data_IF_046230820253
#
_entry.id   IF_046230820253
#
_cell.length_a   1.000
_cell.length_b   1.000
_cell.length_c   1.000
_cell.angle_alpha   90.00
_cell.angle_beta   90.00
_cell.angle_gamma   90.00
#
_symmetry.space_group_name_H-M   'P 1'
#
loop_
_entity.id
_entity.type
_entity.pdbx_description
1 polymer ?
#
# COMPACT_ATOMS: atom_id res chain seq x y z
N UNK A 1 -16.51 -1.64 -3.15
CA UNK A 1 -15.61 -2.63 -3.06
C UNK A 1 -14.15 -2.62 -3.10
N UNK A 2 -13.87 -3.36 -2.30
CA UNK A 2 -11.78 -3.56 -2.27
C UNK A 2 -11.63 -4.93 -3.07
N UNK A 3 -10.31 -4.82 -3.46
CA UNK A 3 -9.56 -5.84 -4.54
C UNK A 3 -8.36 -5.93 -3.34
N UNK A 4 -8.42 -7.02 -3.08
CA UNK A 4 -7.48 -7.75 -1.80
C UNK A 4 -5.41 -7.78 -2.68
N UNK A 5 -5.96 -8.29 -3.55
CA UNK A 5 -4.73 -9.14 -4.53
C UNK A 5 -3.72 -8.56 -5.70
N UNK A 6 -3.86 -7.52 -5.67
CA UNK A 6 -3.57 -6.89 -6.86
C UNK A 6 -1.31 -6.70 -6.76
N UNK A 7 -1.05 -7.15 -5.51
CA UNK A 7 0.38 -7.15 -5.68
C UNK A 7 1.37 -7.84 -6.87
N UNK A 8 0.86 -9.10 -6.91
CA UNK A 8 1.18 -9.40 -8.64
C UNK A 8 1.52 -8.61 -9.97
N UNK A 9 0.42 -7.90 -9.96
CA UNK A 9 0.71 -6.87 -10.92
C UNK A 9 2.02 -5.43 -11.07
N UNK A 10 2.32 -5.01 -11.52
CA UNK A 10 3.22 -4.06 -12.01
C UNK A 10 2.32 -2.88 -12.11
N UNK A 11 1.38 -2.29 -11.11
CA UNK A 11 0.23 -1.19 -11.57
C UNK A 11 1.13 0.31 -11.33
N UNK A 12 0.90 1.36 -12.28
CA UNK A 12 1.70 2.71 -12.98
C UNK A 12 -0.18 3.35 -11.79
N UNK A 13 0.60 4.62 -11.69
CA UNK A 13 -0.34 5.51 -11.53
C UNK A 13 -0.92 6.44 -12.92
N UNK A 14 -2.20 6.18 -13.04
CA UNK A 14 -2.78 6.64 -13.83
C UNK A 14 -3.38 5.28 -15.03
N UNK A 15 -3.02 4.23 -15.06
CA UNK A 15 -3.35 3.03 -15.44
C UNK A 15 -4.86 3.20 -15.39
N UNK A 16 -5.68 2.45 -16.63
CA UNK A 16 -6.98 1.49 -16.06
C UNK A 16 -6.93 0.25 -16.43
N UNK A 17 -7.21 -0.79 -15.49
CA UNK A 17 -7.05 -2.11 -15.54
C UNK A 17 -8.59 -2.93 -15.86
N UNK A 18 -8.64 -3.69 -16.66
CA UNK A 18 -9.93 -4.44 -16.44
C UNK A 18 -9.38 -6.27 -15.83
N UNK A 19 -10.39 -6.79 -15.15
CA UNK A 19 -9.81 -7.80 -13.91
C UNK A 19 -10.97 -8.69 -13.61
N UNK A 20 -10.87 -9.93 -14.22
CA UNK A 20 -11.69 -10.82 -13.77
C UNK A 20 -11.86 -10.94 -12.66
N UNK A 21 -12.80 -10.65 -11.59
CA UNK A 21 -12.70 -11.04 -9.85
C UNK A 21 -13.90 -11.92 -9.79
N UNK A 22 -13.01 -12.40 -8.43
CA UNK A 22 -14.69 -13.22 -7.60
C UNK A 22 -14.98 -12.64 -5.93
N UNK A 23 -16.03 -12.18 -6.13
CA UNK A 23 -17.22 -11.04 -5.21
C UNK A 23 -16.82 -12.45 -3.86
N UNK A 24 -16.69 -11.37 -2.49
CA UNK A 24 -17.14 -12.04 -1.63
C UNK A 24 -17.58 -11.17 -0.73
N UNK A 25 -18.65 -11.76 0.00
CA UNK A 25 -19.33 -10.70 1.47
C UNK A 25 -17.80 -10.46 2.25
N UNK A 26 -17.72 -8.93 2.67
CA UNK A 26 -16.99 -9.08 3.96
C UNK A 26 -17.02 -9.89 4.69
N UNK A 27 -16.65 -10.88 5.64
CA UNK A 27 -16.29 -11.60 7.14
C UNK A 27 -15.46 -10.88 8.22
N UNK A 28 -16.37 -10.93 9.21
CA UNK A 28 -15.50 -9.83 10.65
C UNK A 28 -14.92 -11.39 11.22
N UNK A 29 -14.16 -10.95 11.61
CA UNK A 29 -13.14 -12.19 12.31
C UNK A 29 -14.10 -12.60 13.98
N UNK A 30 -14.60 -13.15 14.44
CA UNK A 30 -14.95 -14.07 15.10
C UNK A 30 -14.13 -13.38 17.03
N UNK A 31 -13.09 -12.56 17.00
CA UNK A 31 -12.59 -12.79 17.98
C UNK A 31 -13.38 -11.40 18.79
N UNK A 32 -14.00 -11.98 20.08
CA UNK A 32 -14.23 -10.78 21.15
C UNK A 32 -13.30 -9.90 21.45
N UNK A 33 -13.54 -8.40 21.44
CA UNK A 33 -12.68 -7.55 21.58
C UNK A 33 -11.92 -7.40 20.56
N UNK A 34 -11.80 -7.59 19.23
CA UNK A 34 -10.79 -7.59 18.36
C UNK A 34 -11.46 -6.21 17.62
N UNK A 35 -10.85 -6.02 16.33
CA UNK A 35 -11.18 -4.76 15.37
C UNK A 35 -12.42 -5.39 14.79
N UNK A 36 -13.37 -4.84 14.24
CA UNK A 36 -14.49 -5.20 13.35
C UNK A 36 -14.14 -4.63 12.22
N UNK A 37 -13.44 -5.39 11.41
CA UNK A 37 -13.45 -5.27 10.18
C UNK A 37 -14.85 -5.24 9.10
N UNK A 38 -15.47 -5.46 9.32
CA UNK A 38 -16.86 -5.28 8.63
C UNK A 38 -17.92 -3.94 8.89
N UNK A 39 -17.58 -3.45 10.21
CA UNK A 39 -18.15 -1.95 10.68
C UNK A 39 -16.79 -1.06 10.07
N UNK A 40 -15.93 -1.61 9.52
CA UNK A 40 -15.09 -0.75 9.39
C UNK A 40 -15.04 -0.31 8.18
N UNK A 41 -15.02 -1.80 6.96
CA UNK A 41 -15.92 -1.80 5.58
C UNK A 41 -16.88 -0.99 5.14
N UNK A 42 -17.66 -0.64 6.26
CA UNK A 42 -19.41 -0.13 6.11
C UNK A 42 -18.94 1.24 6.28
N UNK A 43 -18.23 1.75 7.20
CA UNK A 43 -18.09 2.89 7.54
C UNK A 43 -17.44 3.67 6.12
N UNK A 44 -16.50 2.61 5.31
CA UNK A 44 -16.09 3.07 4.61
C UNK A 44 -16.80 3.43 2.84
N UNK A 45 -17.75 2.94 3.27
CA UNK A 45 -18.84 2.44 1.87
C UNK A 45 -18.93 1.26 0.95
N UNK A 46 -18.01 0.22 1.57
CA UNK A 46 -17.43 -1.09 1.01
C UNK A 46 -18.18 -2.30 1.57
N UNK A 47 -19.12 -2.39 0.37
CA UNK A 47 -20.26 -3.85 0.96
C UNK A 47 -19.67 -5.14 0.19
N UNK A 48 -18.50 -4.99 -0.37
CA UNK A 48 -18.00 -6.21 -1.21
C UNK A 48 -16.30 -6.12 -1.07
N UNK A 49 -15.98 -7.36 -0.86
CA UNK A 49 -14.52 -7.53 -0.97
C UNK A 49 -14.04 -8.29 -2.20
N UNK A 50 -13.42 -8.04 -2.82
CA UNK A 50 -13.12 -8.89 -4.29
C UNK A 50 -11.04 -9.83 -4.42
N UNK A 51 -11.25 -10.73 -5.01
CA UNK A 51 -9.40 -11.08 -5.64
C UNK A 51 -9.88 -11.57 -7.02
N UNK A 52 -8.91 -11.05 -7.40
CA UNK A 52 -8.40 -11.31 -8.85
C UNK A 52 -8.32 -12.94 -9.20
N UNK A 53 -8.72 -13.70 -9.98
CA UNK A 53 -8.85 -15.00 -10.20
C UNK A 53 -7.89 -15.52 -11.55
N UNK A 54 -7.96 -14.76 -12.31
CA UNK A 54 -7.04 -14.99 -13.15
C UNK A 54 -5.87 -13.52 -13.87
N UNK A 55 -5.02 -13.43 -12.94
CA UNK A 55 -3.62 -12.03 -13.27
C UNK A 55 -3.11 -12.16 -14.25
N UNK A 56 -2.93 -13.32 -15.15
CA UNK A 56 -2.65 -13.30 -16.51
C UNK A 56 -3.45 -12.74 -16.93
N UNK A 57 -4.69 -12.93 -17.05
CA UNK A 57 -5.94 -12.81 -18.26
C UNK A 57 -6.44 -10.98 -18.00
N UNK A 58 -5.49 -10.34 -16.68
CA UNK A 58 -5.74 -8.49 -16.47
C UNK A 58 -5.53 -8.35 -18.16
N UNK A 59 -6.41 -7.44 -18.25
CA UNK A 59 -5.84 -6.82 -19.24
C UNK A 59 -5.96 -5.12 -19.08
N UNK A 60 -4.88 -4.55 -19.47
CA UNK A 60 -4.72 -2.85 -19.68
C UNK A 60 -5.62 -2.70 -20.71
N UNK A 61 -6.60 -1.64 -20.24
CA UNK A 61 -7.42 -0.70 -20.77
C UNK A 61 -6.75 0.34 -21.25
N UNK A 62 -6.38 1.42 -20.46
CA UNK A 62 -5.62 2.67 -21.35
C UNK A 62 -4.56 2.63 -20.02
N UNK A 63 -3.79 3.00 -20.87
CA UNK A 63 -1.84 3.83 -20.30
C UNK A 63 -2.28 5.02 -20.36
N UNK A 64 -3.62 5.72 -18.73
CA UNK A 64 -3.57 7.07 -18.71
C UNK A 64 -2.19 7.59 -18.10
N UNK A 65 -1.91 9.21 -18.46
CA UNK A 65 -1.21 9.52 -18.13
C UNK A 65 -1.33 10.02 -16.63
N UNK A 66 -0.28 9.46 -16.24
CA UNK A 66 -0.44 9.72 -14.23
C UNK A 66 -0.48 11.58 -14.17
N UNK A 67 -1.15 11.85 -13.04
CA UNK A 67 -1.22 12.86 -12.81
C UNK A 67 -0.33 13.73 -12.38
N UNK A 68 0.09 15.29 -12.85
CA UNK A 68 0.81 15.59 -12.83
C UNK A 68 1.86 15.45 -11.30
N UNK A 69 0.51 15.73 -10.20
CA UNK A 69 1.32 15.01 -8.66
C UNK A 69 1.61 13.55 -8.35
N UNK A 70 0.73 12.68 -8.89
CA UNK A 70 1.75 11.28 -9.08
C UNK A 70 2.88 11.48 -9.63
N UNK A 71 2.95 12.32 -10.91
CA UNK A 71 4.59 11.75 -11.52
C UNK A 71 5.71 12.48 -10.60
N UNK A 72 5.31 13.46 -10.23
CA UNK A 72 6.36 13.96 -8.82
C UNK A 72 6.56 13.43 -8.01
N UNK A 73 5.65 13.05 -7.30
CA UNK A 73 5.59 11.77 -6.10
C UNK A 73 6.52 10.98 -6.59
N UNK A 74 6.25 10.01 -7.59
CA UNK A 74 6.95 9.21 -8.49
C UNK A 74 8.30 9.05 -9.03
N UNK A 75 8.49 10.26 -9.17
CA UNK A 75 9.83 10.57 -9.56
C UNK A 75 10.69 11.31 -8.27
N UNK A 76 10.24 11.56 -7.83
CA UNK A 76 10.75 11.92 -6.12
C UNK A 76 11.47 10.83 -5.47
N UNK A 77 10.03 9.68 -5.12
CA UNK A 77 10.89 8.57 -4.62
C UNK A 77 11.66 7.46 -5.63
N UNK A 78 11.78 7.69 -7.16
CA UNK A 78 12.51 7.15 -7.94
C UNK A 78 14.00 7.58 -7.58
N UNK A 79 14.07 8.58 -7.68
CA UNK A 79 15.00 9.58 -6.96
C UNK A 79 15.67 9.49 -6.40
N UNK A 80 15.14 8.59 -5.00
CA UNK A 80 15.74 8.49 -3.53
C UNK A 80 15.66 6.79 -3.64
N UNK A 81 15.36 6.45 -4.19
CA UNK A 81 15.53 4.99 -4.31
C UNK A 81 17.23 4.50 -4.55
N UNK A 82 17.51 4.67 -5.58
CA UNK A 82 18.75 4.36 -6.23
C UNK A 82 19.52 4.77 -4.96
N UNK A 83 20.01 6.17 -4.45
CA UNK A 83 20.83 6.24 -3.37
C UNK A 83 20.76 5.77 -2.01
N UNK A 84 19.44 5.03 -1.72
CA UNK A 84 19.22 4.66 -0.57
C UNK A 84 19.22 2.99 -0.47
N UNK A 85 19.24 2.05 -2.21
CA UNK A 85 19.54 0.91 -2.08
C UNK A 85 20.87 0.55 -1.60
N UNK A 86 22.02 1.74 -1.69
CA UNK A 86 23.61 1.82 -1.42
C UNK A 86 23.68 1.39 0.26
N UNK A 87 22.17 1.47 1.33
CA UNK A 87 22.36 1.79 2.36
C UNK A 87 22.07 0.28 2.92
N UNK A 88 22.61 0.34 4.00
CA UNK A 88 21.94 -1.38 4.93
C UNK A 88 20.43 -1.18 5.60
N UNK A 89 20.37 0.07 5.25
CA UNK A 89 19.38 0.33 6.19
C UNK A 89 17.73 1.02 5.01
N UNK A 90 18.30 0.87 3.87
CA UNK A 90 17.16 1.59 2.76
C UNK A 90 15.71 1.31 3.57
N UNK A 91 15.24 0.13 3.54
CA UNK A 91 13.59 0.17 4.16
C UNK A 91 13.23 0.98 5.09
N UNK A 92 13.97 1.54 6.09
CA UNK A 92 13.84 2.23 7.10
C UNK A 92 13.78 3.87 7.03
N UNK A 93 14.84 4.07 6.18
CA UNK A 93 15.00 5.30 5.32
C UNK A 93 14.24 5.46 4.77
N UNK A 94 13.40 4.75 3.63
CA UNK A 94 11.76 4.95 2.98
C UNK A 94 10.68 5.30 3.78
N UNK A 95 10.52 4.30 4.71
CA UNK A 95 9.98 4.74 6.02
C UNK A 95 9.76 5.90 6.00
N UNK A 96 10.75 6.66 6.36
CA UNK A 96 11.24 7.74 7.22
C UNK A 96 10.86 9.09 6.31
N UNK A 97 11.22 9.01 4.99
CA UNK A 97 11.25 9.72 4.22
C UNK A 97 10.50 10.03 3.29
N UNK A 98 9.49 8.67 2.87
CA UNK A 98 8.88 8.67 2.29
C UNK A 98 7.02 7.93 2.45
N UNK A 99 7.29 7.46 3.92
CA UNK A 99 6.27 6.93 4.55
C UNK A 99 5.95 5.81 4.15
N UNK A 100 6.68 5.22 3.24
CA UNK A 100 6.90 3.88 2.68
C UNK A 100 7.43 3.02 3.36
N UNK A 101 6.39 2.01 3.96
CA UNK A 101 6.48 0.71 4.74
C UNK A 101 7.17 -0.87 3.81
N UNK A 102 6.66 -0.78 2.97
CA UNK A 102 6.82 -1.85 1.99
C UNK A 102 8.11 -2.49 2.05
N UNK A 103 9.59 -1.91 2.31
CA UNK A 103 10.86 -2.64 2.59
C UNK A 103 11.12 -2.70 4.11
N UNK A 104 10.56 -2.44 4.90
CA UNK A 104 11.06 -2.15 6.16
C UNK A 104 11.11 -4.14 6.37
N UNK A 105 12.28 -4.74 6.98
CA UNK A 105 12.70 -5.79 7.85
C UNK A 105 11.75 -5.88 8.99
N UNK A 106 11.32 -6.89 9.25
CA UNK A 106 10.84 -7.67 10.35
C UNK A 106 11.66 -7.55 11.36
N UNK A 107 13.16 -7.80 11.77
CA UNK A 107 13.89 -7.20 12.45
C UNK A 107 13.60 -5.34 12.90
N UNK A 108 13.97 -4.40 12.27
CA UNK A 108 13.20 -3.37 12.05
C UNK A 108 11.86 -3.11 12.50
N UNK A 109 11.07 -3.85 12.23
CA UNK A 109 9.75 -3.06 12.75
C UNK A 109 9.91 -3.72 14.32
N UNK A 110 10.51 -5.17 14.80
CA UNK A 110 10.29 -5.42 15.72
C UNK A 110 10.93 -4.35 16.75
N UNK A 111 12.32 -4.36 16.06
CA UNK A 111 13.44 -2.95 16.94
C UNK A 111 12.23 -1.67 17.46
N UNK A 112 11.91 -1.36 16.55
CA UNK A 112 10.65 -0.21 16.35
C UNK A 112 9.87 0.04 17.00
N UNK A 113 8.94 -0.92 17.51
CA UNK A 113 8.07 -1.75 18.70
C UNK A 113 8.60 -1.38 19.80
N UNK A 114 9.72 -2.33 19.83
CA UNK A 114 10.03 -2.41 21.18
C UNK A 114 10.72 -1.42 21.73
N UNK A 115 11.63 -0.22 20.65
CA UNK A 115 11.84 1.22 21.56
C UNK A 115 10.63 1.73 21.07
N UNK A 116 9.76 2.05 21.25
CA UNK A 116 8.35 2.59 20.76
C UNK A 116 8.02 3.70 20.08
N UNK A 117 9.33 3.57 19.10
CA UNK A 117 9.71 4.64 18.02
C UNK A 117 9.29 4.81 16.86
N UNK A 118 8.02 3.90 16.84
CA UNK A 118 7.04 3.41 15.93
C UNK A 118 5.91 4.81 15.61
N UNK A 119 6.25 5.69 16.71
CA UNK A 119 4.93 6.98 16.21
C UNK A 119 5.79 8.26 15.06
N UNK A 120 6.84 7.70 15.04
CA UNK A 120 8.10 8.55 14.29
C UNK A 120 7.95 8.37 12.69
N UNK A 121 7.79 7.33 12.48
CA UNK A 121 7.08 6.68 11.16
C UNK A 121 6.08 7.35 10.93
N UNK A 122 4.60 7.74 11.42
CA UNK A 122 3.46 8.17 11.08
C UNK A 122 4.10 9.80 11.12
N UNK A 123 4.80 10.45 11.66
CA UNK A 123 4.66 12.01 11.68
C UNK A 123 5.87 12.54 10.92
N UNK A 124 6.61 11.43 10.39
CA UNK A 124 7.24 11.62 9.16
C UNK A 124 6.38 11.41 7.45
N UNK A 125 5.49 10.94 7.35
CA UNK A 125 4.57 10.82 6.41
C UNK A 125 3.96 11.57 6.42
N UNK A 126 3.61 12.54 7.55
CA UNK A 126 2.10 13.65 7.16
C UNK A 126 2.85 14.83 6.59
N UNK A 127 4.65 15.23 6.93
CA UNK A 127 5.12 16.46 6.80
C UNK A 127 5.80 16.47 4.95
N UNK A 128 5.44 14.64 4.43
CA UNK A 128 5.60 14.60 2.83
C UNK A 128 4.65 14.17 2.14
N UNK A 129 3.48 14.66 2.84
CA UNK A 129 2.00 14.02 2.29
C UNK A 129 1.20 14.86 1.86
N UNK A 130 1.51 16.11 1.49
CA UNK A 130 0.57 17.34 0.98
C UNK A 130 1.18 17.78 -0.42
#
# INVERSE_FOLDING_TARGET
>A
MQINNYQYLNLNSGQQWQFTVRLKQPRGNSNPGGFDYVRYLFSKRIDATAYIRSPKESRLIKQGQAYWLTSIRGSRVAALAEPLSLLSNEGLLKALLLGDRSDLKPYDRQLLKRTGTSHLLAISGLHIGV
#
